data_IF_452216241440
#
_entry.id   IF_452216241440
#
_cell.length_a   1.000
_cell.length_b   1.000
_cell.length_c   1.000
_cell.angle_alpha   90.00
_cell.angle_beta   90.00
_cell.angle_gamma   90.00
#
_symmetry.space_group_name_H-M   'P 1'
#
loop_
_entity.id
_entity.type
_entity.pdbx_description
1 polymer ?
#
# COMPACT_ATOMS: atom_id res chain seq x y z
N UNK A 1 7.42 39.64 10.08
CA UNK A 1 8.64 39.11 10.38
C UNK A 1 8.50 37.65 10.04
N UNK A 2 9.23 36.64 9.60
CA UNK A 2 8.95 35.31 8.72
C UNK A 2 9.37 34.74 9.98
N UNK A 3 8.99 34.35 11.21
CA UNK A 3 9.39 33.89 12.77
C UNK A 3 9.63 32.15 12.40
N UNK A 4 10.53 31.52 13.34
CA UNK A 4 10.70 30.83 13.57
C UNK A 4 9.94 29.47 13.18
N UNK A 5 8.51 29.73 13.01
CA UNK A 5 7.26 28.67 12.22
C UNK A 5 7.55 28.45 11.44
N UNK A 6 7.16 29.07 10.58
CA UNK A 6 7.79 28.91 9.11
C UNK A 6 9.19 28.03 8.52
N UNK A 7 10.41 28.04 9.44
CA UNK A 7 11.31 26.94 9.32
C UNK A 7 11.21 25.95 9.64
N UNK A 8 9.70 25.59 10.28
CA UNK A 8 9.85 24.29 10.62
C UNK A 8 8.82 23.19 10.29
N UNK A 9 7.92 24.09 9.56
CA UNK A 9 6.75 23.04 8.84
C UNK A 9 6.97 23.23 6.74
N UNK A 10 7.86 24.38 6.51
CA UNK A 10 8.06 24.33 5.31
C UNK A 10 8.49 23.43 4.88
N UNK A 11 9.81 23.16 5.54
CA UNK A 11 10.77 22.24 4.81
C UNK A 11 9.97 20.59 4.79
N UNK A 12 9.60 19.87 5.84
CA UNK A 12 8.55 19.20 5.57
C UNK A 12 7.49 18.88 4.76
N UNK A 13 6.77 20.11 4.65
CA UNK A 13 5.74 19.97 3.59
C UNK A 13 6.64 20.43 1.98
N UNK A 14 7.60 20.70 1.81
CA UNK A 14 8.40 21.04 0.48
C UNK A 14 8.77 19.55 0.31
N UNK A 15 9.63 19.16 1.26
CA UNK A 15 9.71 17.58 0.94
C UNK A 15 8.69 16.60 0.63
N UNK A 16 7.51 16.30 1.02
CA UNK A 16 6.13 15.72 0.89
C UNK A 16 5.81 16.20 -0.57
N UNK A 17 5.76 17.18 -0.52
CA UNK A 17 5.29 18.02 -1.92
C UNK A 17 6.45 17.41 -3.12
N UNK A 18 7.36 17.91 -3.10
CA UNK A 18 8.68 16.88 -3.97
C UNK A 18 8.71 15.79 -3.93
N UNK A 19 8.47 15.14 -3.29
CA UNK A 19 8.54 13.41 -2.63
C UNK A 19 7.27 12.69 -3.91
N UNK A 20 6.16 13.19 -3.24
CA UNK A 20 4.74 12.83 -4.12
C UNK A 20 4.86 13.18 -6.07
N UNK A 21 5.83 14.16 -6.71
CA UNK A 21 5.93 14.66 -7.69
C UNK A 21 6.90 13.52 -8.09
N UNK A 22 7.52 12.77 -7.43
CA UNK A 22 8.77 11.71 -7.96
C UNK A 22 7.67 10.45 -7.89
N UNK A 23 6.59 10.30 -7.11
CA UNK A 23 6.15 9.14 -6.96
C UNK A 23 5.79 8.47 -8.32
N UNK A 24 6.20 7.20 -9.21
CA UNK A 24 5.24 6.70 -10.12
C UNK A 24 3.88 6.48 -10.65
N UNK A 25 3.65 7.03 -11.85
CA UNK A 25 1.77 6.47 -11.95
C UNK A 25 1.81 5.20 -12.31
N UNK A 26 1.03 4.23 -11.85
CA UNK A 26 1.28 2.74 -12.12
C UNK A 26 0.10 2.87 -12.74
N UNK A 27 -0.12 3.09 -14.26
CA UNK A 27 -1.34 2.79 -14.71
C UNK A 27 -0.62 1.07 -15.40
N UNK A 28 -0.14 0.37 -15.56
CA UNK A 28 0.20 -0.63 -16.11
C UNK A 28 0.96 -1.34 -14.92
N UNK A 29 0.41 -3.17 -14.75
CA UNK A 29 1.14 -3.78 -14.36
C UNK A 29 2.21 -4.66 -14.91
N UNK A 30 3.31 -4.49 -14.61
CA UNK A 30 4.37 -5.36 -15.35
C UNK A 30 4.16 -6.89 -15.23
N UNK A 31 4.65 -7.65 -16.43
CA UNK A 31 4.63 -9.14 -16.30
C UNK A 31 5.65 -9.75 -16.30
N UNK A 32 5.06 -10.56 -15.57
CA UNK A 32 5.88 -11.88 -14.48
C UNK A 32 5.82 -11.65 -13.03
N UNK A 33 6.51 -12.52 -12.58
CA UNK A 33 6.24 -12.85 -11.03
C UNK A 33 7.18 -11.93 -10.60
N UNK A 34 8.71 -12.39 -11.22
CA UNK A 34 10.01 -11.26 -10.36
C UNK A 34 9.96 -9.65 -10.06
N UNK A 35 9.06 -9.35 -11.45
CA UNK A 35 8.63 -7.89 -11.81
C UNK A 35 7.98 -7.37 -11.12
N UNK A 36 6.37 -8.32 -10.71
CA UNK A 36 5.46 -8.54 -9.74
C UNK A 36 5.86 -7.99 -8.36
N UNK A 37 6.83 -9.51 -7.99
CA UNK A 37 7.71 -9.06 -6.66
C UNK A 37 8.08 -7.95 -6.22
N UNK A 38 9.13 -7.12 -7.52
CA UNK A 38 10.11 -6.13 -6.99
C UNK A 38 8.91 -4.65 -7.54
N UNK A 39 7.83 -4.86 -8.04
CA UNK A 39 6.67 -3.61 -7.44
C UNK A 39 6.18 -4.01 -6.54
N UNK A 40 6.08 -5.32 -5.98
CA UNK A 40 5.28 -4.58 -4.31
C UNK A 40 5.98 -4.51 -3.36
N UNK A 41 7.32 -4.13 -3.27
CA UNK A 41 8.40 -4.11 -2.74
C UNK A 41 8.14 -2.22 -2.91
N UNK A 42 8.56 -1.61 -3.75
CA UNK A 42 8.38 -0.61 -4.61
C UNK A 42 7.10 0.12 -3.94
N UNK A 43 5.82 -0.19 -4.17
CA UNK A 43 4.65 -0.04 -3.61
C UNK A 43 4.92 0.12 -1.99
N UNK A 44 4.98 -0.66 -1.43
CA UNK A 44 5.33 -0.63 0.21
C UNK A 44 6.06 0.51 0.22
N UNK A 45 7.13 0.56 -0.74
CA UNK A 45 8.25 1.26 0.15
C UNK A 45 7.21 2.70 0.00
N UNK A 46 6.93 3.49 -0.92
CA UNK A 46 6.28 4.73 -1.06
C UNK A 46 5.08 4.83 -0.24
N UNK A 47 3.91 4.20 -0.26
CA UNK A 47 3.25 4.02 1.11
C UNK A 47 3.58 4.02 2.23
N UNK A 48 4.63 3.54 2.76
CA UNK A 48 5.45 3.98 3.88
C UNK A 48 6.34 5.04 4.01
N UNK A 49 7.09 5.56 3.22
CA UNK A 49 7.34 6.88 3.03
C UNK A 49 6.45 8.16 3.56
N UNK A 50 5.08 8.07 2.49
CA UNK A 50 3.90 9.20 2.17
C UNK A 50 3.62 9.21 3.87
N UNK A 51 3.36 8.16 4.51
CA UNK A 51 2.77 8.01 5.74
C UNK A 51 3.71 8.69 6.59
N UNK A 52 4.77 8.17 6.60
CA UNK A 52 6.05 8.88 7.59
C UNK A 52 5.83 10.38 7.26
N UNK A 53 6.02 10.96 6.01
CA UNK A 53 5.86 12.77 5.86
C UNK A 53 4.65 13.33 6.27
N UNK A 54 3.83 12.70 6.15
CA UNK A 54 2.18 13.30 6.70
C UNK A 54 2.07 13.20 8.20
N UNK A 55 2.48 12.04 8.44
CA UNK A 55 2.53 12.42 9.79
C UNK A 55 3.03 13.06 10.71
N UNK A 56 4.50 13.38 10.16
CA UNK A 56 5.32 14.24 10.50
C UNK A 56 4.57 15.69 10.22
N UNK A 57 4.45 15.83 9.27
CA UNK A 57 3.25 17.04 9.17
C UNK A 57 2.14 17.16 10.08
N UNK A 58 1.62 16.36 10.08
CA UNK A 58 0.32 15.99 11.32
C UNK A 58 1.00 16.64 12.28
N UNK A 59 1.69 15.99 13.25
CA UNK A 59 2.56 16.41 14.17
C UNK A 59 3.30 17.33 14.31
N UNK A 60 3.35 18.36 13.36
CA UNK A 60 4.00 19.52 13.55
C UNK A 60 2.84 20.55 13.37
N UNK A 61 1.94 20.29 12.55
CA UNK A 61 0.42 21.13 12.70
C UNK A 61 -0.48 21.21 14.15
N UNK A 62 0.03 19.62 14.65
CA UNK A 62 -0.80 19.73 16.24
C UNK A 62 0.30 20.73 17.30
N UNK A 63 1.59 20.32 17.03
CA UNK A 63 2.51 21.70 18.00
C UNK A 63 2.14 23.21 17.82
N UNK A 64 1.57 23.76 16.47
CA UNK A 64 1.66 24.77 16.14
C UNK A 64 0.01 25.33 16.89
N UNK A 65 -0.96 24.32 16.55
CA UNK A 65 -2.06 24.68 17.05
C UNK A 65 -2.21 24.66 18.40
N UNK A 66 -1.51 24.40 18.97
CA UNK A 66 -1.30 24.20 20.79
C UNK A 66 -0.65 25.49 21.08
N UNK A 67 0.40 26.10 20.06
CA UNK A 67 1.44 27.31 20.43
C UNK A 67 0.35 28.37 20.08
N UNK A 68 -0.01 28.39 19.13
CA UNK A 68 -1.46 29.49 19.06
C UNK A 68 -2.51 29.28 19.96
N UNK A 69 -2.94 28.87 20.35
CA UNK A 69 -3.84 28.63 21.68
C UNK A 69 -3.17 29.16 22.85
N UNK A 70 -1.66 28.62 23.35
CA UNK A 70 -1.08 29.39 24.22
C UNK A 70 -0.55 30.89 24.20
N UNK A 71 -0.86 31.61 23.30
CA UNK A 71 -0.69 32.89 23.10
C UNK A 71 -1.83 33.59 22.91
N UNK A 72 -3.09 33.30 22.51
CA UNK A 72 -4.20 33.96 22.16
C UNK A 72 -4.68 34.83 23.46
N UNK A 73 -4.21 34.30 25.07
CA UNK A 73 -4.83 35.22 25.65
C UNK A 73 -3.98 36.61 26.13
N UNK A 74 -2.95 36.95 24.82
CA UNK A 74 -2.01 38.06 24.86
C UNK A 74 -2.19 39.12 24.28
N UNK A 75 -2.97 39.05 23.23
CA UNK A 75 -3.01 39.68 21.97
C UNK A 75 -4.20 40.08 21.61
N UNK A 76 -5.14 40.57 22.37
CA UNK A 76 -6.64 40.84 21.09
C UNK A 76 -6.31 42.36 20.11
N UNK A 77 -5.25 42.82 19.84
CA UNK A 77 -5.39 44.07 18.98
C UNK A 77 -4.48 43.78 18.14
N UNK A 78 -3.37 43.34 17.41
CA UNK A 78 -2.71 42.79 16.19
C UNK A 78 -3.57 41.49 15.13
N UNK A 79 -4.66 41.41 15.53
CA UNK A 79 -5.29 39.84 15.17
C UNK A 79 -5.38 39.71 13.59
N UNK A 80 -5.85 41.06 12.81
CA UNK A 80 -6.45 40.64 11.61
C UNK A 80 -5.21 40.46 10.55
N UNK A 81 -4.10 40.66 10.87
CA UNK A 81 -2.86 39.96 10.05
C UNK A 81 -2.54 39.15 10.15
N UNK A 82 -2.28 38.63 11.23
CA UNK A 82 -2.17 37.18 11.64
C UNK A 82 -3.14 35.93 11.51
N UNK A 83 -4.27 36.54 11.63
CA UNK A 83 -5.27 35.49 10.81
C UNK A 83 -5.23 35.50 9.50
N UNK A 84 -5.33 36.44 8.67
CA UNK A 84 -4.99 36.12 7.68
C UNK A 84 -3.97 35.47 6.67
N UNK A 85 -2.42 35.47 7.55
CA UNK A 85 -1.43 34.59 7.04
C UNK A 85 -1.28 33.40 7.87
N UNK A 86 -2.21 33.07 8.89
CA UNK A 86 -2.23 31.67 9.38
C UNK A 86 -3.34 31.08 9.11
N UNK A 87 -4.54 31.69 7.99
CA UNK A 87 -5.71 30.87 7.50
C UNK A 87 -4.92 30.32 5.76
N UNK A 88 -4.37 31.00 5.31
CA UNK A 88 -3.38 30.73 4.19
C UNK A 88 -2.73 29.48 4.18
N UNK A 89 -1.70 29.91 5.18
CA UNK A 89 -0.84 28.62 5.67
C UNK A 89 -1.68 26.87 5.63
N UNK A 90 -2.84 27.09 6.44
CA UNK A 90 -3.31 26.34 6.96
C UNK A 90 -4.14 25.01 5.64
N UNK A 91 -5.00 26.06 5.02
CA UNK A 91 -5.37 26.12 3.49
C UNK A 91 -4.21 24.96 2.76
N UNK A 92 -3.03 25.63 2.28
CA UNK A 92 -2.29 25.03 1.66
C UNK A 92 -1.51 23.83 1.93
N UNK A 93 -1.70 23.57 3.74
CA UNK A 93 -1.33 22.17 4.48
C UNK A 93 -2.04 21.47 4.06
N UNK A 94 -3.49 21.81 4.17
CA UNK A 94 -4.70 20.69 4.03
C UNK A 94 -4.45 20.08 2.68
N UNK A 95 -4.45 20.83 1.56
CA UNK A 95 -4.24 20.61 0.34
C UNK A 95 -3.06 19.45 0.15
N UNK A 96 -2.07 19.76 0.30
CA UNK A 96 -0.51 18.69 0.33
C UNK A 96 -1.10 17.71 1.20
N UNK A 97 -1.49 17.44 2.65
CA UNK A 97 -1.90 16.22 3.23
C UNK A 97 -2.63 15.61 2.38
N UNK A 98 -3.87 15.96 2.17
CA UNK A 98 -5.02 15.39 1.16
C UNK A 98 -4.08 14.79 -0.21
N UNK A 99 -3.75 15.31 -0.76
CA UNK A 99 -2.79 15.05 -2.00
C UNK A 99 -1.84 13.77 -1.50
N UNK A 100 -1.12 13.93 -0.09
CA UNK A 100 -0.60 12.34 0.54
C UNK A 100 -1.36 11.39 0.74
N UNK A 101 -2.35 11.60 1.27
CA UNK A 101 -3.28 10.71 1.80
C UNK A 101 -4.03 9.78 0.42
N UNK A 102 -4.91 10.39 -0.58
CA UNK A 102 -5.01 10.21 -1.98
C UNK A 102 -4.03 9.07 -2.31
N UNK A 103 -2.75 9.65 -2.78
CA UNK A 103 -1.96 9.02 -3.38
C UNK A 103 -1.63 7.60 -2.26
N UNK A 104 -1.52 7.68 -0.99
CA UNK A 104 -1.72 6.38 -0.40
C UNK A 104 -2.23 5.82 -0.49
N UNK A 105 -3.96 5.64 -1.01
CA UNK A 105 -5.09 4.94 -1.29
C UNK A 105 -4.63 4.22 -2.72
N UNK A 106 -4.38 5.49 -4.19
CA UNK A 106 -4.07 4.91 -5.32
C UNK A 106 -3.12 3.59 -4.83
N UNK A 107 -1.36 3.80 -4.54
CA UNK A 107 -0.73 2.94 -4.07
C UNK A 107 -1.01 1.62 -3.57
N UNK A 108 -2.17 1.91 -2.44
CA UNK A 108 -2.73 0.75 -1.43
C UNK A 108 -3.12 -0.36 -2.90
N UNK A 109 -4.72 0.35 -3.27
CA UNK A 109 -5.41 -0.14 -4.84
C UNK A 109 -4.01 -1.28 -5.34
N UNK A 110 -2.91 -0.74 -5.95
CA UNK A 110 -2.20 -1.32 -7.02
C UNK A 110 -1.66 -2.54 -6.17
N UNK A 111 -1.28 -2.28 -5.26
CA UNK A 111 -0.52 -2.71 -3.89
C UNK A 111 -1.33 -4.52 -3.63
N UNK A 112 -3.05 -4.24 -3.84
CA UNK A 112 -3.95 -5.10 -4.00
C UNK A 112 -3.91 -5.77 -4.68
N UNK A 113 -4.29 -5.29 -6.32
CA UNK A 113 -4.25 -5.71 -7.27
C UNK A 113 -3.04 -6.77 -7.80
N UNK A 114 -1.55 -6.02 -7.25
CA UNK A 114 -0.21 -6.95 -7.64
C UNK A 114 -0.17 -8.36 -6.24
N UNK A 115 -0.83 -8.06 -5.23
CA UNK A 115 -1.01 -9.36 -4.62
C UNK A 115 -2.17 -10.47 -5.10
N UNK A 116 -3.08 -9.92 -5.58
CA UNK A 116 -4.12 -10.63 -5.73
C UNK A 116 -3.43 -11.54 -7.42
N UNK A 117 -2.13 -10.68 -8.19
CA UNK A 117 -2.02 -11.52 -9.36
C UNK A 117 -0.96 -12.53 -8.96
N UNK A 118 -0.41 -12.53 -7.97
CA UNK A 118 0.58 -13.38 -7.74
C UNK A 118 -0.19 -14.25 -6.83
N UNK A 119 -0.86 -14.23 -5.54
CA UNK A 119 -1.90 -15.46 -5.66
C UNK A 119 -2.51 -16.40 -6.98
N UNK A 120 -2.71 -15.94 -8.16
CA UNK A 120 -3.44 -16.17 -9.10
C UNK A 120 -2.32 -17.49 -9.92
N UNK A 121 -1.49 -16.52 -10.12
CA UNK A 121 -0.24 -17.23 -10.40
C UNK A 121 0.30 -18.60 -9.56
N UNK A 122 0.17 -18.44 -7.93
CA UNK A 122 0.79 -19.68 -7.01
C UNK A 122 -0.83 -20.42 -7.13
N UNK A 123 -1.74 -20.03 -7.58
CA UNK A 123 -3.12 -21.42 -7.76
C UNK A 123 -3.29 -22.11 -8.92
N UNK A 124 -2.25 -21.33 -9.62
CA UNK A 124 -2.15 -22.37 -11.15
C UNK A 124 -1.54 -23.37 -11.35
N UNK A 125 -1.85 -24.35 -10.92
CA UNK A 125 -0.96 -26.00 -11.23
C UNK A 125 -0.78 -25.28 -12.78
N UNK A 126 0.66 -24.97 -13.02
CA UNK A 126 1.01 -25.46 -14.42
C UNK A 126 1.36 -27.10 -14.33
N UNK A 127 -0.04 -27.32 -14.80
CA UNK A 127 -0.88 -29.03 -15.55
C UNK A 127 -0.15 -29.05 -16.99
N UNK A 128 0.42 -27.85 -18.31
CA UNK A 128 0.66 -28.02 -18.87
C UNK A 128 2.89 -28.30 -18.96
N UNK A 129 3.00 -28.91 -18.19
CA UNK A 129 4.34 -29.36 -18.30
C UNK A 129 4.04 -30.75 -19.23
N UNK A 130 5.01 -31.02 -20.41
CA UNK A 130 4.83 -32.01 -21.09
C UNK A 130 6.10 -33.26 -20.34
N UNK A 131 5.00 -33.91 -19.68
CA UNK A 131 5.82 -35.08 -19.05
C UNK A 131 7.46 -35.49 -19.40
N UNK A 132 8.11 -35.20 -19.51
CA UNK A 132 9.11 -35.33 -20.06
C UNK A 132 10.58 -36.48 -19.00
N UNK A 133 10.01 -38.03 -18.93
CA UNK A 133 10.82 -39.22 -18.70
C UNK A 133 10.46 -39.08 -16.94
N UNK A 134 10.34 -40.67 -16.80
CA UNK A 134 10.48 -41.43 -15.65
C UNK A 134 9.74 -41.20 -14.53
N UNK A 135 9.60 -39.76 -14.30
CA UNK A 135 8.59 -39.43 -12.87
C UNK A 135 7.38 -39.53 -12.96
N UNK A 136 7.17 -39.56 -14.19
CA UNK A 136 5.27 -40.22 -14.72
C UNK A 136 4.47 -41.54 -13.87
N UNK A 137 6.20 -42.32 -14.47
CA UNK A 137 5.94 -43.87 -13.84
C UNK A 137 6.05 -44.16 -12.51
N UNK A 138 6.34 -43.28 -11.66
CA UNK A 138 5.95 -43.21 -9.95
C UNK A 138 4.71 -42.91 -9.70
N UNK A 139 4.45 -42.29 -10.28
CA UNK A 139 2.67 -41.73 -9.81
C UNK A 139 1.68 -42.21 -10.41
N UNK A 140 2.04 -43.10 -11.21
CA UNK A 140 0.88 -43.99 -11.81
C UNK A 140 1.38 -45.09 -10.87
N UNK A 141 2.63 -45.76 -10.36
CA UNK A 141 2.55 -46.67 -9.25
C UNK A 141 2.15 -46.49 -8.04
N UNK A 142 2.03 -45.30 -7.88
CA UNK A 142 1.60 -44.83 -6.11
C UNK A 142 0.06 -44.86 -6.85
N UNK A 143 -0.03 -44.61 -7.30
CA UNK A 143 -1.76 -44.65 -7.42
C UNK A 143 -2.53 -46.03 -8.01
N UNK A 144 -1.82 -46.67 -8.39
CA UNK A 144 -2.11 -48.57 -8.89
C UNK A 144 -2.04 -48.34 -7.10
N UNK A 145 -1.33 -48.56 -6.29
CA UNK A 145 -1.35 -49.19 -4.87
C UNK A 145 -2.57 -48.81 -3.66
N UNK A 146 -3.59 -47.88 -3.86
CA UNK A 146 -4.36 -47.03 -3.17
C UNK A 146 -6.14 -47.61 -3.42
N UNK A 147 -6.24 -48.89 -4.72
CA UNK A 147 -6.95 -48.95 -4.94
C UNK A 147 -7.26 -50.52 -3.99
N UNK A 148 -7.80 -50.32 -3.21
CA UNK A 148 -8.49 -51.69 -2.45
C UNK A 148 -9.63 -52.12 -3.31
N UNK A 149 -10.03 -53.40 -3.54
CA UNK A 149 -10.83 -53.64 -4.03
C UNK A 149 -12.11 -53.76 -3.16
N UNK A 150 -13.42 -52.60 -3.88
CA UNK A 150 -14.61 -52.92 -2.82
C UNK A 150 -14.74 -54.37 -3.14
N UNK A 151 -15.57 -55.09 -1.79
CA UNK A 151 -15.98 -55.89 -1.84
C UNK A 151 -17.43 -56.07 -2.07
N UNK A 152 -17.90 -56.88 -3.17
CA UNK A 152 -18.78 -56.82 -3.52
C UNK A 152 -19.38 -58.33 -3.10
N UNK A 153 -20.49 -58.16 -2.26
CA UNK A 153 -21.49 -59.24 -1.49
C UNK A 153 -22.31 -59.48 -2.45
N UNK A 154 -21.99 -60.44 -2.98
CA UNK A 154 -23.06 -61.40 -3.55
C UNK A 154 -24.20 -61.83 -2.64
N UNK A 155 -25.46 -61.41 -2.86
CA UNK A 155 -26.44 -62.09 -2.24
C UNK A 155 -27.03 -62.72 -3.25
N UNK A 156 -27.34 -64.25 -3.25
CA UNK A 156 -28.20 -65.04 -3.90
C UNK A 156 -29.96 -65.26 -3.46
N UNK A 157 -30.43 -65.07 -4.38
CA UNK A 157 -31.68 -65.72 -4.03
C UNK A 157 -31.88 -66.78 -5.07
N UNK A 158 -32.00 -67.85 -4.40
CA UNK A 158 -32.51 -69.15 -5.16
C UNK A 158 -34.14 -68.75 -4.97
N UNK A 159 -34.60 -69.58 -6.03
CA UNK A 159 -35.92 -70.02 -6.35
C UNK A 159 -37.14 -69.35 -5.51
#
# INVERSE_FOLDING_TARGET
MSGPIRRLLAPTKAELSQYLSTVPQYSELPDGVDSLRELRKELKHHIKRISRLTDLISKKNEEWTQLIQRSVPARAKEEEELHEETTKGAENFLEIWLQGQEKIEELQENLEEVNQQLRAHNETPSDDRPCNGWKCVIRLIANKSNRRPKRTSHTTMMT
#
